data_IF_002755028330
#
_entry.id   IF_002755028330
#
_cell.length_a   1.000
_cell.length_b   1.000
_cell.length_c   1.000
_cell.angle_alpha   90.00
_cell.angle_beta   90.00
_cell.angle_gamma   90.00
#
_symmetry.space_group_name_H-M   'P 1'
#
loop_
_entity.id
_entity.type
_entity.pdbx_description
1 polymer ?
#
# COMPACT_ATOMS: atom_id res chain seq x y z
N UNK A 1 -21.33 -1.12 -18.40
CA UNK A 1 -20.16 -1.35 -18.24
C UNK A 1 -19.85 -1.83 -17.10
N UNK A 2 -19.32 -3.28 -17.25
CA UNK A 2 -18.87 -4.58 -16.27
C UNK A 2 -17.81 -3.90 -15.07
N UNK A 3 -17.52 -4.65 -14.12
CA UNK A 3 -16.75 -4.66 -12.80
C UNK A 3 -15.69 -4.19 -13.40
N UNK A 4 -15.22 -5.39 -14.34
CA UNK A 4 -13.50 -5.40 -14.78
C UNK A 4 -13.26 -4.50 -15.72
N UNK A 5 -14.06 -4.01 -16.23
CA UNK A 5 -14.00 -2.61 -17.14
C UNK A 5 -13.86 -1.17 -16.22
N UNK A 6 -14.73 -1.11 -15.37
CA UNK A 6 -14.42 0.02 -14.44
C UNK A 6 -13.07 -0.61 -14.12
N UNK A 7 -12.53 -1.61 -13.36
CA UNK A 7 -10.96 -1.78 -12.40
C UNK A 7 -10.18 -1.48 -13.43
N UNK A 8 -10.27 -1.64 -15.10
CA UNK A 8 -9.21 -1.20 -15.81
C UNK A 8 -9.04 -0.14 -15.74
N UNK A 9 -10.23 0.90 -16.20
CA UNK A 9 -10.15 2.21 -15.89
C UNK A 9 -9.71 2.72 -14.57
N UNK A 10 -9.87 2.58 -13.70
CA UNK A 10 -8.90 3.02 -12.24
C UNK A 10 -7.64 2.56 -12.35
N UNK A 11 -7.25 1.08 -12.73
CA UNK A 11 -5.67 1.22 -12.51
C UNK A 11 -5.11 1.63 -13.70
N UNK A 12 -5.98 1.78 -14.93
CA UNK A 12 -5.45 2.64 -15.86
C UNK A 12 -5.28 3.66 -16.16
N UNK A 13 -5.51 4.31 -15.30
CA UNK A 13 -5.16 5.87 -15.25
C UNK A 13 -6.26 7.06 -16.08
N UNK A 14 -7.20 6.15 -16.53
CA UNK A 14 -8.26 7.03 -17.32
C UNK A 14 -9.24 7.28 -16.40
N UNK A 15 -9.10 6.94 -15.11
CA UNK A 15 -10.29 7.32 -13.84
C UNK A 15 -9.63 8.74 -13.56
N UNK A 16 -9.01 9.33 -13.44
CA UNK A 16 -8.35 10.61 -13.04
C UNK A 16 -9.77 11.60 -14.33
N UNK A 17 -9.52 11.30 -15.18
CA UNK A 17 -10.47 12.26 -16.11
C UNK A 17 -11.53 12.59 -15.99
N UNK A 18 -12.34 11.75 -14.50
CA UNK A 18 -13.75 11.13 -14.26
C UNK A 18 -13.79 12.65 -13.81
N UNK A 19 -15.29 13.44 -14.53
CA UNK A 19 -15.05 14.66 -13.56
C UNK A 19 -15.33 15.26 -12.41
N UNK A 20 -14.62 15.99 -11.91
CA UNK A 20 -14.52 16.70 -10.35
C UNK A 20 -15.37 16.02 -9.83
N UNK A 21 -16.78 16.40 -10.14
CA UNK A 21 -17.22 16.54 -9.12
C UNK A 21 -17.91 14.94 -8.47
N UNK A 22 -17.39 14.19 -9.12
CA UNK A 22 -18.33 12.69 -8.68
C UNK A 22 -16.81 12.18 -7.83
N UNK A 23 -15.63 12.00 -7.99
CA UNK A 23 -14.93 11.11 -7.68
C UNK A 23 -14.66 10.56 -6.12
N UNK A 24 -15.06 11.32 -4.89
CA UNK A 24 -14.44 11.19 -4.24
C UNK A 24 -16.30 9.69 -3.51
N UNK A 25 -17.36 9.89 -3.75
CA UNK A 25 -18.39 9.37 -4.06
C UNK A 25 -17.93 8.00 -5.09
N UNK A 26 -17.57 8.30 -5.56
CA UNK A 26 -17.06 6.74 -6.71
C UNK A 26 -15.85 5.61 -5.70
N UNK A 27 -15.32 6.33 -4.93
CA UNK A 27 -14.26 5.55 -4.61
C UNK A 27 -15.16 5.14 -2.92
N UNK A 28 -15.99 6.06 -2.37
CA UNK A 28 -16.91 5.16 -1.26
C UNK A 28 -17.52 4.32 -2.18
N UNK A 29 -18.35 4.02 -3.02
CA UNK A 29 -19.23 3.19 -3.70
C UNK A 29 -18.43 2.00 -4.02
N UNK A 30 -17.13 2.15 -4.39
CA UNK A 30 -16.10 1.09 -4.34
C UNK A 30 -15.47 0.24 -3.20
N UNK A 31 -15.34 1.15 -2.49
CA UNK A 31 -14.75 0.37 -0.94
C UNK A 31 -16.12 -0.44 -0.43
N UNK A 32 -17.02 0.12 -0.27
CA UNK A 32 -17.96 -0.48 0.08
C UNK A 32 -18.97 -2.37 -0.61
N UNK A 33 -17.91 -1.61 -2.19
CA UNK A 33 -18.55 -3.43 -2.79
C UNK A 33 -17.17 -4.54 -2.32
N UNK A 34 -16.25 -3.95 -1.99
CA UNK A 34 -14.82 -4.27 -2.11
C UNK A 34 -14.43 -4.72 -0.72
N UNK A 35 -15.62 -4.82 0.47
CA UNK A 35 -15.51 -5.21 2.08
C UNK A 35 -15.20 -6.79 2.22
N UNK A 36 -14.34 -7.48 3.25
CA UNK A 36 -14.27 -8.63 3.03
C UNK A 36 -13.79 -9.06 4.72
N UNK A 37 -14.43 -10.06 5.08
CA UNK A 37 -13.55 -10.39 6.35
C UNK A 37 -12.32 -11.27 6.87
N UNK A 38 -11.04 -10.76 7.05
CA UNK A 38 -9.93 -11.19 7.53
C UNK A 38 -9.86 -12.73 8.09
N UNK A 39 -10.87 -12.68 8.85
CA UNK A 39 -11.02 -13.66 9.82
C UNK A 39 -12.15 -14.53 9.35
N UNK A 40 -12.47 -14.73 7.57
CA UNK A 40 -13.12 -15.63 7.09
C UNK A 40 -12.18 -16.50 6.08
N UNK A 41 -10.88 -16.33 5.98
CA UNK A 41 -10.04 -16.59 5.15
C UNK A 41 -9.39 -17.61 6.09
N UNK A 42 -9.15 -19.16 5.50
CA UNK A 42 -9.00 -20.55 5.98
C UNK A 42 -7.04 -20.27 6.11
N UNK A 43 -7.00 -20.01 7.32
CA UNK A 43 -4.94 -20.25 7.47
C UNK A 43 -4.58 -21.48 7.35
N UNK A 44 -5.41 -22.84 7.96
CA UNK A 44 -5.31 -24.09 8.54
C UNK A 44 -4.33 -24.98 7.74
N UNK A 45 -4.68 -24.98 6.00
CA UNK A 45 -3.88 -25.71 5.06
C UNK A 45 -2.28 -25.27 5.11
N UNK A 46 -2.16 -23.75 5.08
CA UNK A 46 -0.74 -23.00 4.96
C UNK A 46 -0.43 -23.37 6.50
N UNK A 47 -0.73 -23.23 7.67
CA UNK A 47 0.00 -23.76 9.11
C UNK A 47 0.87 -25.42 8.86
N UNK A 48 -0.09 -26.01 8.28
CA UNK A 48 0.28 -27.56 7.78
C UNK A 48 1.57 -27.55 6.84
N UNK A 49 1.09 -26.71 5.73
CA UNK A 49 2.43 -26.77 4.30
C UNK A 49 3.37 -25.68 4.73
N UNK A 50 3.68 -24.92 5.33
CA UNK A 50 4.66 -24.12 5.72
C UNK A 50 5.66 -25.02 6.13
N UNK A 51 5.96 -25.86 7.52
CA UNK A 51 6.79 -26.48 7.78
C UNK A 51 7.73 -27.27 6.53
N UNK A 52 7.23 -27.87 5.49
CA UNK A 52 7.18 -28.18 4.74
C UNK A 52 8.17 -27.86 2.87
N UNK A 53 7.80 -26.49 3.54
CA UNK A 53 8.85 -25.54 2.37
C UNK A 53 10.09 -25.42 2.13
N UNK A 54 10.62 -25.47 1.12
CA UNK A 54 12.15 -25.45 1.24
C UNK A 54 12.46 -24.88 1.79
N UNK A 55 13.33 -24.71 2.91
CA UNK A 55 13.97 -23.69 3.62
C UNK A 55 14.74 -21.98 2.72
N UNK A 56 15.34 -22.33 1.77
CA UNK A 56 15.50 -21.16 1.16
C UNK A 56 14.00 -19.87 0.74
N UNK A 57 13.03 -20.98 0.16
CA UNK A 57 11.65 -20.53 0.17
C UNK A 57 11.08 -19.96 1.46
N UNK A 58 11.36 -20.98 2.74
CA UNK A 58 10.35 -20.34 3.67
C UNK A 58 11.18 -19.02 3.98
N UNK A 59 12.51 -19.05 4.35
CA UNK A 59 12.95 -17.73 4.51
C UNK A 59 13.07 -16.32 3.51
N UNK A 60 12.42 -16.73 2.41
CA UNK A 60 12.35 -15.61 1.44
C UNK A 60 10.54 -15.33 1.76
N UNK A 61 9.81 -16.05 1.79
CA UNK A 61 8.56 -15.89 2.14
C UNK A 61 8.26 -14.95 3.69
N UNK A 62 8.75 -15.52 4.82
CA UNK A 62 9.68 -14.93 6.19
C UNK A 62 9.89 -13.44 6.07
N UNK A 63 11.21 -13.20 5.64
CA UNK A 63 11.34 -11.70 5.26
C UNK A 63 9.65 -10.83 4.84
N UNK A 64 9.05 -11.76 3.37
CA UNK A 64 7.77 -10.77 2.98
C UNK A 64 7.02 -10.49 4.07
N UNK A 65 6.26 -11.68 4.29
CA UNK A 65 5.33 -11.84 5.34
C UNK A 65 5.48 -11.11 6.41
N UNK A 66 6.40 -11.22 7.66
CA UNK A 66 6.98 -10.57 8.30
C UNK A 66 6.98 -8.89 8.03
N UNK A 67 7.89 -8.53 7.20
CA UNK A 67 7.78 -7.23 6.43
C UNK A 67 6.34 -6.64 6.59
N UNK A 68 5.37 -6.93 5.96
CA UNK A 68 3.73 -6.60 5.78
C UNK A 68 3.27 -6.57 7.32
N UNK A 69 3.45 -7.43 8.44
CA UNK A 69 2.86 -7.55 9.64
C UNK A 69 3.26 -6.13 9.92
N UNK A 70 4.58 -5.74 9.85
CA UNK A 70 5.18 -4.28 10.32
C UNK A 70 4.39 -3.38 9.96
N UNK A 71 4.43 -2.96 8.46
CA UNK A 71 4.40 -2.18 7.35
C UNK A 71 3.16 -1.91 7.44
N UNK A 72 1.64 -2.89 7.52
CA UNK A 72 0.09 -2.66 7.35
C UNK A 72 0.04 -2.10 8.97
N UNK A 73 0.46 -2.52 9.96
CA UNK A 73 0.15 -2.34 11.03
C UNK A 73 0.45 -0.67 11.37
N UNK A 74 1.71 -0.33 10.76
CA UNK A 74 2.32 1.50 10.62
C UNK A 74 1.28 2.12 9.96
N UNK A 75 0.77 1.13 8.64
CA UNK A 75 -0.19 2.00 7.63
C UNK A 75 -1.73 2.74 8.88
N UNK A 76 -2.32 1.64 9.45
CA UNK A 76 -3.42 1.19 9.79
C UNK A 76 -3.41 2.43 11.15
N UNK A 77 -2.10 2.81 12.06
CA UNK A 77 -1.92 3.46 12.88
C UNK A 77 -1.93 5.46 12.59
N UNK A 78 -0.88 5.34 11.01
CA UNK A 78 -0.73 6.76 10.66
C UNK A 78 -1.55 7.68 10.01
N UNK A 79 -2.36 6.93 9.57
CA UNK A 79 -3.36 7.69 8.99
C UNK A 79 -4.27 8.83 8.76
N UNK A 80 -4.42 8.73 10.10
CA UNK A 80 -5.52 9.99 11.09
C UNK A 80 -5.22 11.59 10.53
N UNK A 81 -3.63 12.24 10.56
CA UNK A 81 -3.11 13.12 9.86
C UNK A 81 -3.78 13.42 8.64
N UNK A 82 -3.43 12.77 7.85
CA UNK A 82 -3.94 12.82 6.30
C UNK A 82 -5.37 12.80 5.85
N UNK A 83 -6.41 12.40 6.72
CA UNK A 83 -7.76 12.76 6.75
C UNK A 83 -8.06 13.97 7.71
N UNK A 84 -7.16 14.64 8.25
CA UNK A 84 -7.60 15.54 8.85
C UNK A 84 -7.00 16.67 8.03
N UNK A 85 -5.65 16.97 7.27
CA UNK A 85 -5.26 17.72 6.40
C UNK A 85 -5.99 17.76 5.46
N UNK A 86 -6.64 16.70 4.49
CA UNK A 86 -7.63 16.72 3.64
C UNK A 86 -8.97 17.05 3.72
N UNK A 87 -9.35 17.92 5.04
CA UNK A 87 -10.57 18.46 5.68
C UNK A 87 -10.24 19.37 5.81
N UNK A 88 -9.03 20.34 6.05
CA UNK A 88 -8.24 21.50 5.86
C UNK A 88 -7.94 22.27 4.30
N UNK A 89 -7.49 20.93 3.52
CA UNK A 89 -7.42 21.55 2.39
C UNK A 89 -8.65 22.63 1.68
N UNK A 90 -7.57 23.56 1.04
CA UNK A 90 -8.54 24.48 0.36
C UNK A 90 -9.02 23.76 -1.03
N UNK A 91 -9.61 22.83 -1.03
CA UNK A 91 -9.98 21.95 -2.34
C UNK A 91 -11.30 22.32 -2.66
N UNK A 92 -11.74 23.11 -3.85
CA UNK A 92 -13.13 23.29 -3.81
C UNK A 92 -14.17 22.47 -3.90
N UNK A 93 -15.41 22.62 -2.64
CA UNK A 93 -16.26 21.93 -2.22
C UNK A 93 -16.72 20.13 -2.21
N UNK A 94 -15.06 19.79 -2.09
CA UNK A 94 -15.04 18.17 -1.65
C UNK A 94 -14.35 17.71 -0.21
N UNK A 95 -13.70 18.55 0.33
CA UNK A 95 -13.00 18.55 1.51
C UNK A 95 -13.44 17.73 2.32
N UNK A 96 -14.34 17.61 3.00
CA UNK A 96 -15.09 16.60 3.67
C UNK A 96 -15.29 15.49 3.32
N UNK A 97 -15.87 15.25 1.87
CA UNK A 97 -16.03 13.51 0.94
C UNK A 97 -14.06 13.31 0.87
N UNK A 98 -13.37 14.18 0.35
CA UNK A 98 -12.05 13.61 0.60
C UNK A 98 -11.61 12.96 1.72
N UNK A 99 -11.68 13.80 2.85
CA UNK A 99 -11.43 12.83 4.51
C UNK A 99 -12.17 11.41 4.35
N UNK A 100 -13.53 11.79 4.06
CA UNK A 100 -13.98 10.57 4.35
C UNK A 100 -13.69 9.60 3.45
N UNK A 101 -12.96 9.88 2.39
CA UNK A 101 -12.48 8.53 1.63
C UNK A 101 -10.87 8.15 2.43
N UNK A 102 -9.97 8.51 2.61
CA UNK A 102 -9.20 8.21 3.85
C UNK A 102 -9.33 7.86 5.22
N UNK A 103 -10.35 7.88 5.65
CA UNK A 103 -11.05 7.56 6.78
C UNK A 103 -11.49 5.75 6.10
N UNK A 104 -11.90 5.78 5.04
CA UNK A 104 -13.08 4.20 5.01
C UNK A 104 -11.02 3.24 4.12
N UNK A 105 -10.22 4.46 3.76
CA UNK A 105 -8.92 3.41 3.85
C UNK A 105 -8.52 3.68 4.85
N UNK A 106 -8.19 3.73 5.88
CA UNK A 106 -8.08 3.60 7.28
C UNK A 106 -8.42 2.15 8.12
N UNK A 107 -9.84 2.03 7.22
CA UNK A 107 -10.90 0.92 7.91
C UNK A 107 -10.10 -0.81 7.38
N UNK A 108 -9.61 -0.43 5.85
CA UNK A 108 -8.82 -1.35 4.97
C UNK A 108 -7.64 -1.70 5.82
N UNK A 109 -7.11 -0.78 5.80
CA UNK A 109 -5.98 -1.08 6.23
C UNK A 109 -6.00 -1.56 7.90
N UNK A 110 -6.82 -1.37 8.62
CA UNK A 110 -6.84 -2.19 9.59
C UNK A 110 -7.09 -3.63 9.34
N UNK A 111 -8.43 -3.97 8.60
CA UNK A 111 -8.17 -5.16 7.61
C UNK A 111 -6.85 -5.95 7.37
N UNK A 112 -6.07 -4.81 6.66
CA UNK A 112 -4.60 -5.76 6.11
C UNK A 112 -4.41 -5.92 7.38
N UNK A 113 -3.54 -5.20 8.36
CA UNK A 113 -3.09 -5.60 9.36
C UNK A 113 -3.82 -6.29 10.62
N UNK A 114 -4.65 -7.05 10.71
CA UNK A 114 -5.63 -8.26 11.04
C UNK A 114 -5.45 -9.34 10.27
N UNK A 115 -5.31 -9.34 8.77
CA UNK A 115 -4.82 -10.32 8.27
C UNK A 115 -3.22 -10.75 8.00
N UNK A 116 -2.48 -9.86 8.07
CA UNK A 116 -1.19 -10.55 8.50
C UNK A 116 -0.98 -10.65 9.66
N UNK A 117 -1.20 -10.32 11.22
CA UNK A 117 -1.16 -10.67 12.05
C UNK A 117 -1.89 -12.09 12.27
N UNK A 118 -2.93 -12.37 11.95
CA UNK A 118 -3.00 -14.22 11.41
C UNK A 118 -2.18 -14.90 10.97
N UNK A 119 -1.30 -14.49 9.82
CA UNK A 119 -0.27 -15.00 9.04
C UNK A 119 0.62 -15.40 9.72
N UNK A 120 1.07 -13.84 10.17
CA UNK A 120 1.95 -14.26 11.37
C UNK A 120 1.82 -15.04 12.90
N UNK A 121 0.80 -14.81 13.41
CA UNK A 121 0.81 -16.10 14.09
C UNK A 121 0.14 -17.55 13.60
N UNK A 122 -0.71 -18.04 12.92
CA UNK A 122 -1.36 -18.79 12.37
C UNK A 122 -0.07 -19.79 11.66
N UNK A 123 0.68 -19.07 10.60
CA UNK A 123 1.03 -20.11 9.42
C UNK A 123 2.96 -19.59 9.84
N UNK A 124 3.50 -18.26 10.31
CA UNK A 124 4.81 -18.35 10.51
C UNK A 124 4.83 -18.45 12.18
N UNK A 125 4.26 -18.64 13.07
CA UNK A 125 4.58 -19.51 14.11
C UNK A 125 5.02 -17.91 15.13
N UNK A 126 5.07 -16.38 14.61
CA UNK A 126 5.86 -15.25 15.55
C UNK A 126 5.28 -15.71 16.70
N UNK A 127 6.42 -15.46 18.29
CA UNK A 127 5.61 -15.25 19.19
C UNK A 127 5.29 -14.18 19.95
N UNK A 128 4.20 -14.50 20.52
CA UNK A 128 3.60 -12.67 21.51
C UNK A 128 2.21 -13.14 21.42
N UNK A 129 1.56 -13.25 22.37
CA UNK A 129 0.16 -13.22 23.05
C UNK A 129 -0.83 -12.04 22.39
N UNK A 130 -0.17 -10.97 21.99
CA UNK A 130 -0.80 -9.94 21.98
C UNK A 130 -0.14 -9.29 20.03
N UNK A 131 -0.74 -8.53 19.75
CA UNK A 131 -0.26 -7.99 17.85
C UNK A 131 0.41 -7.19 17.94
N UNK A 132 0.58 -6.15 18.96
CA UNK A 132 1.77 -5.70 19.60
C UNK A 132 2.94 -6.46 19.62
N UNK A 133 2.83 -7.55 20.36
CA UNK A 133 3.84 -8.48 20.77
C UNK A 133 4.56 -8.61 19.61
N UNK A 134 3.87 -10.02 18.21
CA UNK A 134 4.04 -10.18 17.17
C UNK A 134 4.51 -9.59 16.15
N UNK A 135 4.11 -8.03 15.93
CA UNK A 135 4.32 -6.95 15.25
C UNK A 135 6.29 -6.97 15.37
N UNK A 136 6.09 -6.90 17.17
CA UNK A 136 7.77 -6.84 17.27
C UNK A 136 8.77 -8.07 17.42
N UNK A 137 8.38 -9.10 17.22
CA UNK A 137 8.68 -10.43 16.87
C UNK A 137 9.04 -10.34 15.31
N UNK A 138 7.69 -10.04 14.16
CA UNK A 138 8.50 -10.16 12.59
C UNK A 138 9.30 -8.61 12.57
N UNK A 139 9.55 -7.81 13.16
CA UNK A 139 10.87 -7.05 13.08
C UNK A 139 11.97 -7.25 12.92
N UNK A 140 12.45 -8.60 13.41
CA UNK A 140 13.61 -9.44 13.46
C UNK A 140 13.89 -9.69 11.84
N UNK A 141 12.48 -9.86 11.15
CA UNK A 141 12.65 -10.52 9.74
C UNK A 141 12.50 -9.61 8.75
N UNK A 142 12.11 -8.41 8.97
CA UNK A 142 12.02 -7.42 8.35
C UNK A 142 13.25 -6.85 7.89
N UNK A 143 13.47 -6.21 6.57
CA UNK A 143 14.50 -5.64 6.14
C UNK A 143 14.67 -4.85 6.99
N UNK A 144 16.49 -3.61 6.85
CA UNK A 144 16.16 -2.75 8.02
C UNK A 144 15.56 -1.27 7.07
N UNK A 145 15.35 -1.54 5.49
CA UNK A 145 14.81 -0.36 4.88
C UNK A 145 13.63 -0.45 5.22
N UNK A 146 12.79 -1.87 4.83
CA UNK A 146 11.03 -1.78 5.06
C UNK A 146 11.20 -1.07 6.76
N UNK A 147 11.47 -1.32 7.77
CA UNK A 147 11.90 -0.66 8.80
C UNK A 147 11.79 0.60 9.20
N UNK A 148 12.79 1.08 8.42
CA UNK A 148 12.70 2.55 8.20
C UNK A 148 11.94 3.29 7.55
N UNK A 149 11.13 2.94 6.51
CA UNK A 149 10.03 3.51 5.71
C UNK A 149 9.03 3.16 6.58
N UNK A 150 8.55 2.66 7.04
CA UNK A 150 7.12 2.38 7.60
C UNK A 150 7.52 2.20 9.71
N UNK A 151 8.59 2.80 10.05
CA UNK A 151 8.39 2.91 11.25
C UNK A 151 9.36 4.09 11.78
N UNK A 152 9.84 4.43 10.65
CA UNK A 152 10.29 5.90 11.02
C UNK A 152 9.75 6.95 9.82
N UNK A 153 10.10 6.92 8.59
CA UNK A 153 9.74 7.50 7.51
C UNK A 153 8.74 8.46 7.44
N UNK A 154 7.47 7.01 7.68
CA UNK A 154 6.02 7.25 7.56
C UNK A 154 5.14 8.09 8.95
N UNK A 155 6.00 7.62 10.05
CA UNK A 155 5.25 8.15 11.32
C UNK A 155 5.89 9.67 11.72
N UNK A 156 6.90 10.01 10.72
CA UNK A 156 7.82 11.31 10.68
C UNK A 156 6.83 11.92 9.74
N UNK A 157 6.67 11.93 8.75
CA UNK A 157 5.25 12.60 7.67
C UNK A 157 4.24 12.67 8.46
N UNK A 158 3.54 11.84 9.01
CA UNK A 158 1.96 12.06 9.81
C UNK A 158 2.58 13.28 10.51
N UNK A 159 3.54 12.91 11.62
CA UNK A 159 3.80 14.10 12.47
C UNK A 159 3.83 15.67 12.00
N UNK A 160 4.58 15.59 10.84
CA UNK A 160 5.04 17.13 9.88
C UNK A 160 3.20 17.42 9.70
N UNK A 161 2.40 16.46 8.89
CA UNK A 161 1.63 17.11 8.78
C UNK A 161 0.12 17.30 9.68
N UNK A 162 0.34 16.72 10.66
CA UNK A 162 -0.40 16.99 11.76
C UNK A 162 0.16 18.62 12.33
N UNK A 163 1.25 18.85 12.65
CA UNK A 163 1.87 20.40 12.63
C UNK A 163 1.66 21.34 11.91
N UNK A 164 1.26 20.76 10.63
CA UNK A 164 1.19 21.83 9.51
C UNK A 164 2.78 22.42 8.95
N UNK A 165 3.56 21.30 9.08
CA UNK A 165 4.62 21.48 8.42
C UNK A 165 4.92 21.23 7.02
N UNK A 166 4.56 20.34 6.68
CA UNK A 166 4.35 20.00 5.74
C UNK A 166 2.90 19.20 4.89
N UNK A 167 2.74 19.81 3.19
CA UNK A 167 2.01 19.90 2.75
C UNK A 167 0.91 18.07 2.58
N UNK A 168 -0.22 18.00 2.37
CA UNK A 168 -1.04 17.04 1.98
C UNK A 168 -0.24 15.83 0.34
N UNK A 169 -0.06 16.87 -0.02
CA UNK A 169 0.85 16.60 -1.55
C UNK A 169 2.02 15.56 -0.87
N UNK A 170 2.94 15.92 -0.49
CA UNK A 170 4.07 15.80 -0.11
C UNK A 170 3.85 13.82 0.68
N UNK A 171 3.01 14.57 1.84
CA UNK A 171 1.95 13.02 2.22
C UNK A 171 1.62 11.86 1.58
N UNK A 172 1.11 12.11 0.44
CA UNK A 172 0.29 11.51 -0.36
C UNK A 172 1.54 10.97 -1.45
N UNK A 173 2.43 11.70 -1.56
CA UNK A 173 3.82 11.46 -2.25
C UNK A 173 4.75 10.29 -2.04
N UNK A 174 4.98 10.31 -0.43
CA UNK A 174 5.12 9.33 -0.41
C UNK A 174 4.31 7.91 0.27
N UNK A 175 2.98 8.14 0.74
CA UNK A 175 2.43 6.92 1.42
C UNK A 175 1.97 6.53 0.27
N UNK A 176 0.96 7.14 -0.76
CA UNK A 176 0.41 6.05 -1.77
C UNK A 176 1.22 5.74 -2.77
N UNK A 177 2.27 7.08 -3.30
CA UNK A 177 2.68 6.51 -4.85
C UNK A 177 4.13 5.94 -4.26
N UNK A 178 4.81 5.87 -3.12
CA UNK A 178 5.79 5.13 -2.98
C UNK A 178 5.79 3.86 -1.95
N UNK A 179 5.45 3.66 -0.71
CA UNK A 179 4.49 2.94 -0.37
C UNK A 179 4.13 1.80 -0.69
N UNK A 180 2.65 2.78 -1.29
CA UNK A 180 1.71 1.82 -1.37
C UNK A 180 1.90 1.19 -3.05
N UNK A 181 2.20 2.12 -3.72
CA UNK A 181 2.42 2.18 -5.39
C UNK A 181 3.80 1.68 -5.46
N UNK A 182 5.06 1.03 -4.60
CA UNK A 182 6.43 0.42 -5.24
C UNK A 182 6.50 -0.55 -3.82
N UNK A 183 6.48 -0.11 -2.75
CA UNK A 183 7.28 -1.37 -2.12
C UNK A 183 5.71 -2.30 -1.62
N UNK A 184 4.59 -1.44 -1.09
CA UNK A 184 3.42 -2.86 -1.48
C UNK A 184 3.52 -3.53 -2.60
N UNK A 185 2.95 -2.79 -4.16
CA UNK A 185 3.13 -2.89 -5.03
C UNK A 185 4.24 -4.62 -5.71
N UNK A 186 5.42 -4.11 -5.38
CA UNK A 186 6.66 -5.07 -5.28
C UNK A 186 6.39 -6.37 -4.16
N UNK A 187 6.27 -6.04 -2.88
CA UNK A 187 6.27 -7.28 -2.24
C UNK A 187 4.84 -8.57 -2.48
N UNK A 188 4.33 -7.35 -2.72
CA UNK A 188 2.61 -8.76 -2.79
C UNK A 188 2.87 -9.67 -4.22
N UNK A 189 3.11 -8.76 -5.49
CA UNK A 189 3.78 -9.27 -6.74
C UNK A 189 4.38 -10.85 -6.21
N UNK A 190 5.86 -10.23 -5.35
CA UNK A 190 6.72 -11.30 -5.49
C UNK A 190 5.80 -12.51 -5.06
N UNK A 191 5.34 -11.86 -3.70
CA UNK A 191 4.57 -13.27 -3.09
C UNK A 191 3.35 -13.94 -3.43
N UNK A 192 2.29 -13.27 -4.82
CA UNK A 192 1.88 -14.08 -6.00
C UNK A 192 2.23 -14.37 -6.55
N UNK A 193 3.31 -14.40 -7.30
CA UNK A 193 4.25 -15.03 -8.06
C UNK A 193 4.99 -16.37 -7.73
N UNK A 194 5.36 -16.48 -6.00
CA UNK A 194 5.86 -17.25 -5.36
C UNK A 194 4.94 -18.43 -5.05
N UNK A 195 3.81 -17.68 -5.00
CA UNK A 195 2.39 -18.72 -4.32
C UNK A 195 1.73 -19.08 -5.73
N UNK A 196 2.12 -19.05 -6.96
CA UNK A 196 1.37 -19.34 -8.37
C UNK A 196 1.00 -20.64 -8.02
N UNK A 197 1.65 -21.71 -7.45
CA UNK A 197 1.76 -22.99 -7.14
C UNK A 197 0.82 -24.03 -6.19
N UNK A 198 0.09 -22.62 -5.94
CA UNK A 198 -0.90 -23.10 -4.53
C UNK A 198 -0.35 -23.31 -3.18
N UNK A 199 0.90 -23.47 -2.81
CA UNK A 199 1.72 -24.22 -2.07
C UNK A 199 0.83 -23.47 -0.37
N UNK A 200 0.52 -22.33 -0.59
CA UNK A 200 -0.21 -21.18 0.66
C UNK A 200 -1.61 -20.77 0.40
N UNK A 201 -2.55 -21.69 0.28
CA UNK A 201 -3.83 -21.48 -0.79
C UNK A 201 -4.79 -19.75 0.23
N UNK A 202 -4.01 -20.06 1.32
CA UNK A 202 -5.30 -18.81 1.81
C UNK A 202 -4.22 -17.52 2.30
N UNK A 203 -3.35 -17.97 2.07
CA UNK A 203 -2.00 -16.38 2.33
C UNK A 203 -2.15 -15.78 0.97
N UNK A 204 -2.22 -16.71 -0.13
CA UNK A 204 -2.54 -16.20 -1.51
C UNK A 204 -3.61 -15.78 -1.53
N UNK A 205 -5.18 -16.35 -1.00
CA UNK A 205 -6.32 -15.58 -0.94
C UNK A 205 -6.14 -14.42 -0.28
N UNK A 206 -5.38 -14.21 0.74
CA UNK A 206 -5.60 -12.69 1.69
C UNK A 206 -4.90 -11.82 1.05
N UNK A 207 -3.38 -12.03 0.15
CA UNK A 207 -2.54 -11.04 -0.44
C UNK A 207 -3.36 -10.68 -1.72
N UNK A 208 -4.19 -11.63 -2.68
CA UNK A 208 -4.80 -10.88 -3.36
C UNK A 208 -6.35 -10.20 -3.26
N UNK A 209 -6.53 -10.31 -1.67
CA UNK A 209 -7.98 -9.44 -1.49
C UNK A 209 -7.20 -7.55 -0.97
N UNK A 210 -6.07 -7.63 -0.04
CA UNK A 210 -5.01 -7.00 -0.43
C UNK A 210 -4.63 -5.95 -1.41
N UNK A 211 -4.34 -6.50 -2.46
CA UNK A 211 -3.66 -6.10 -3.45
C UNK A 211 -4.35 -5.18 -4.45
N UNK A 212 -5.67 -5.98 -3.79
CA UNK A 212 -7.13 -5.57 -4.80
C UNK A 212 -7.48 -4.05 -4.16
N UNK A 213 -7.75 -4.46 -3.15
CA UNK A 213 -7.60 -2.68 -2.24
C UNK A 213 -6.90 -1.76 -2.13
N UNK A 214 -5.15 -2.23 -2.14
CA UNK A 214 -3.98 -1.51 -2.51
C UNK A 214 -4.45 -0.58 -4.27
N UNK A 215 -4.95 -1.21 -5.03
CA UNK A 215 -5.19 -0.51 -6.36
C UNK A 215 -5.75 0.37 -6.16
N UNK A 216 -6.90 0.52 -5.64
CA UNK A 216 -7.96 1.77 -5.22
C UNK A 216 -7.24 2.60 -4.48
N UNK A 217 -6.73 2.36 -3.79
CA UNK A 217 -5.50 3.07 -2.74
C UNK A 217 -4.63 4.10 -3.31
N UNK A 218 -3.93 3.60 -4.31
CA UNK A 218 -2.89 4.21 -5.28
C UNK A 218 -3.57 5.10 -5.97
N UNK A 219 -4.54 4.70 -6.70
CA UNK A 219 -5.64 5.37 -7.53
C UNK A 219 -6.25 6.77 -6.71
N UNK A 220 -7.07 6.71 -5.72
CA UNK A 220 -7.17 7.81 -4.75
C UNK A 220 -5.67 8.40 -4.47
N UNK A 221 -4.61 7.93 -3.78
CA UNK A 221 -3.58 8.84 -3.73
C UNK A 221 -3.14 9.55 -4.99
N UNK A 222 -3.39 9.11 -6.65
CA UNK A 222 -2.96 9.87 -7.77
C UNK A 222 -4.16 11.19 -7.71
N UNK A 223 -5.25 10.83 -7.24
CA UNK A 223 -6.40 11.39 -7.60
C UNK A 223 -6.09 12.84 -6.79
N UNK A 224 -5.55 12.39 -5.17
CA UNK A 224 -5.53 13.78 -4.49
C UNK A 224 -4.32 14.33 -4.96
N UNK A 225 -2.84 13.80 -5.18
CA UNK A 225 -2.10 14.77 -6.42
C UNK A 225 -2.64 15.43 -7.51
N UNK A 226 -3.78 14.97 -8.08
CA UNK A 226 -4.18 16.14 -9.23
C UNK A 226 -4.78 17.41 -8.15
N UNK A 227 -5.20 17.11 -7.07
CA UNK A 227 -6.53 18.01 -6.77
C UNK A 227 -5.61 18.91 -6.35
N UNK A 228 -4.27 17.88 -4.85
CA UNK A 228 -3.34 19.64 -4.58
C UNK A 228 -2.35 20.37 -5.79
N UNK A 229 -2.21 19.90 -7.03
CA UNK A 229 -1.37 20.26 -7.94
C UNK A 229 0.10 20.18 -7.61
N UNK A 230 1.03 19.68 -7.21
CA UNK A 230 2.32 19.15 -6.23
C UNK A 230 3.08 20.33 -7.81
N UNK A 231 4.27 20.38 -6.87
CA UNK A 231 5.10 21.23 -7.56
C UNK A 231 6.10 20.04 -8.66
N UNK A 232 6.36 20.75 -9.75
CA UNK A 232 7.52 19.63 -10.43
C UNK A 232 8.80 19.58 -9.65
N UNK A 233 9.18 20.12 -8.78
CA UNK A 233 10.57 19.61 -7.85
C UNK A 233 10.06 18.46 -6.90
N UNK A 234 8.95 18.32 -6.40
CA UNK A 234 7.98 17.44 -5.63
C UNK A 234 7.57 15.88 -6.54
N UNK A 235 7.52 16.20 -7.59
CA UNK A 235 7.62 15.27 -8.44
C UNK A 235 8.67 14.59 -9.21
N UNK A 236 9.43 15.63 -9.40
CA UNK A 236 10.82 14.86 -9.83
C UNK A 236 11.53 14.32 -8.69
N UNK A 237 11.49 14.82 -7.55
CA UNK A 237 11.70 13.93 -6.16
C UNK A 237 11.07 12.45 -5.94
N UNK A 238 9.87 12.69 -6.09
CA UNK A 238 9.12 11.25 -6.29
C UNK A 238 9.41 10.12 -7.35
N UNK A 239 9.86 10.42 -8.08
CA UNK A 239 10.50 9.66 -9.21
C UNK A 239 11.64 9.51 -8.98
N UNK A 240 12.90 10.34 -8.73
CA UNK A 240 13.88 9.68 -8.11
C UNK A 240 13.99 8.71 -6.71
N UNK A 241 13.09 9.32 -6.00
CA UNK A 241 12.92 8.49 -4.84
C UNK A 241 11.86 6.77 -4.97
N UNK A 242 11.27 6.80 -6.07
CA UNK A 242 11.03 5.87 -6.60
C UNK A 242 11.39 4.40 -6.72
N UNK A 243 12.96 4.26 -7.34
CA UNK A 243 13.91 3.64 -7.60
C UNK A 243 14.42 3.11 -6.16
N UNK A 244 14.99 4.00 -5.57
CA UNK A 244 15.26 3.89 -3.92
C UNK A 244 14.56 3.07 -3.20
N UNK A 245 12.51 3.42 -3.23
CA UNK A 245 11.88 2.51 -2.83
C UNK A 245 11.46 0.98 -3.16
N UNK A 246 11.79 0.71 -4.49
CA UNK A 246 11.62 -0.49 -4.90
C UNK A 246 12.79 -1.46 -4.15
N UNK A 247 14.18 -1.21 -4.03
CA UNK A 247 14.74 -1.74 -3.36
C UNK A 247 15.02 -2.18 -1.78
N UNK A 248 13.40 -2.00 -1.05
CA UNK A 248 13.16 -1.96 0.10
C UNK A 248 13.26 -3.13 0.71
N UNK A 249 12.52 -4.14 -0.27
CA UNK A 249 12.70 -5.65 0.34
C UNK A 249 14.00 -6.53 0.09
N UNK A 250 14.99 -5.98 -0.90
CA UNK A 250 16.44 -6.32 -1.16
C UNK A 250 16.47 -7.67 -1.67
N UNK A 251 16.87 -8.79 -1.45
CA UNK A 251 16.83 -10.14 -2.45
C UNK A 251 16.09 -10.93 -2.50
N UNK A 252 14.71 -10.62 -0.95
CA UNK A 252 13.31 -11.20 -1.13
C UNK A 252 12.59 -10.68 -2.56
N UNK A 253 12.58 -9.64 -3.01
CA UNK A 253 11.78 -9.25 -4.32
C UNK A 253 12.65 -9.77 -5.64
N UNK A 254 12.51 -10.20 -6.38
CA UNK A 254 13.18 -10.14 -7.70
C UNK A 254 13.50 -8.74 -8.62
N UNK A 255 14.65 -8.77 -8.90
CA UNK A 255 15.20 -7.01 -9.71
C UNK A 255 13.90 -6.62 -10.45
N UNK A 256 13.65 -7.37 -11.20
CA UNK A 256 12.43 -7.46 -12.65
C UNK A 256 11.31 -6.69 -11.78
N UNK A 257 10.53 -7.42 -10.63
CA UNK A 257 9.27 -6.87 -10.06
C UNK A 257 9.67 -5.41 -9.38
N UNK A 258 10.93 -5.02 -8.70
CA UNK A 258 11.29 -4.28 -8.02
C UNK A 258 11.19 -2.92 -8.83
N UNK A 259 12.09 -3.05 -10.02
CA UNK A 259 12.08 -2.52 -11.39
C UNK A 259 10.63 -1.88 -11.99
N UNK A 260 10.06 -3.42 -12.42
CA UNK A 260 8.69 -2.67 -12.93
C UNK A 260 7.82 -1.99 -11.73
N UNK A 261 7.70 -1.99 -10.79
CA UNK A 261 6.92 -1.53 -9.58
C UNK A 261 7.43 -0.06 -9.43
N UNK A 262 8.69 0.50 -9.38
CA UNK A 262 9.08 1.87 -9.61
C UNK A 262 8.49 2.46 -11.00
N UNK A 263 8.95 1.86 -12.31
CA UNK A 263 8.54 2.46 -13.56
C UNK A 263 7.01 2.92 -13.82
N UNK A 264 6.08 2.01 -12.83
CA UNK A 264 4.22 1.65 -12.47
C UNK A 264 4.27 3.56 -12.25
N UNK A 265 4.84 4.26 -11.22
CA UNK A 265 5.07 5.46 -10.59
C UNK A 265 5.18 6.65 -11.61
N UNK A 266 5.86 6.53 -12.94
CA UNK A 266 6.36 7.62 -13.52
C UNK A 266 5.05 7.16 -14.33
N UNK A 267 4.78 6.21 -15.00
CA UNK A 267 3.28 5.84 -16.12
C UNK A 267 2.13 6.43 -15.48
N UNK A 268 1.96 6.28 -13.98
CA UNK A 268 0.85 6.50 -13.32
C UNK A 268 1.08 8.29 -13.20
N UNK A 269 2.27 8.73 -13.33
CA UNK A 269 1.82 10.42 -13.03
C UNK A 269 2.04 10.91 -14.46
N UNK A 270 1.72 10.22 -15.79
CA UNK A 270 2.03 10.83 -16.41
C UNK A 270 0.33 10.72 -16.95
N UNK A 271 -0.49 9.27 -17.01
CA UNK A 271 -1.31 9.39 -16.92
C UNK A 271 -2.58 10.52 -16.69
N UNK A 272 -2.40 10.73 -15.63
CA UNK A 272 -2.53 11.51 -14.72
C UNK A 272 -2.54 13.14 -15.08
N UNK A 273 -2.04 13.37 -16.12
CA UNK A 273 -1.15 14.71 -16.45
C UNK A 273 -0.17 15.70 -15.64
N UNK A 274 0.21 15.02 -14.48
CA UNK A 274 1.34 15.00 -13.83
C UNK A 274 2.50 15.18 -14.39
N UNK A 275 3.40 16.07 -15.32
CA UNK A 275 4.51 16.48 -15.27
C UNK A 275 5.66 16.60 -14.55
N UNK A 276 6.36 15.38 -14.41
CA UNK A 276 7.61 16.23 -13.50
C UNK A 276 8.80 16.77 -14.86
N UNK A 277 9.95 17.80 -14.62
CA UNK A 277 10.54 18.54 -15.67
C UNK A 277 11.85 17.38 -15.93
N UNK A 278 12.03 16.53 -15.58
CA UNK A 278 13.06 15.36 -15.82
C UNK A 278 12.07 14.26 -16.94
N UNK A 279 12.68 14.06 -18.08
CA UNK A 279 11.73 12.97 -18.51
C UNK A 279 12.93 11.72 -18.05
N UNK A 280 11.96 10.63 -17.83
CA UNK A 280 12.01 9.32 -16.79
C UNK A 280 13.38 8.68 -18.30
N UNK A 281 14.56 8.60 -17.72
CA UNK A 281 15.95 8.37 -18.77
C UNK A 281 15.28 6.26 -19.23
#
# INVERSE_FOLDING_TARGET
MGEQQLWERVVGGHFVLAKRSFWPNFFSRLVARLQWNPMAIDLTPDARAWPELPDDRRRRLTTLLAGFCVAEDAVAEHLTPFADAARGAKLASQESLMAWVFFLQRRDEQRHAKLFDRIGSEVLGLPGDTPAERRAAARAYATPAVLELFEERLPAMAAEIAEGRTGLDEGVSLYHMLLEGVVFDAGQHALLDDLADGALPGVREGVERVERDERWHVGFGLRCLVETKPTADLLDDLLARAGEAAEAWGDAVPAAIRHESAHKVAHRLHVAGLTATRAVA
#
